data_IF_065891445861
#
_entry.id   IF_065891445861
#
_cell.length_a   1.000
_cell.length_b   1.000
_cell.length_c   1.000
_cell.angle_alpha   90.00
_cell.angle_beta   90.00
_cell.angle_gamma   90.00
#
_symmetry.space_group_name_H-M   'P 1'
#
loop_
_entity.id
_entity.type
_entity.pdbx_description
1 polymer ?
#
# COMPACT_ATOMS: atom_id res chain seq x y z
N UNK A 1 -22.50 -12.21 -58.24
CA UNK A 1 -22.26 -12.98 -57.60
C UNK A 1 -22.22 -13.13 -55.89
N UNK A 2 -22.97 -13.70 -55.54
CA UNK A 2 -23.26 -14.17 -53.89
C UNK A 2 -22.41 -14.95 -53.67
N UNK A 3 -21.24 -15.27 -52.53
CA UNK A 3 -20.50 -16.18 -52.52
C UNK A 3 -21.28 -16.60 -50.93
N UNK A 4 -22.01 -18.18 -51.10
CA UNK A 4 -22.33 -18.51 -49.84
C UNK A 4 -21.06 -19.27 -49.15
N UNK A 5 -20.55 -18.74 -48.10
CA UNK A 5 -19.73 -19.33 -47.35
C UNK A 5 -20.42 -20.53 -46.60
N UNK A 6 -20.45 -21.86 -46.95
CA UNK A 6 -20.74 -22.82 -45.97
C UNK A 6 -20.04 -22.99 -44.89
N UNK A 7 -20.28 -22.54 -43.60
CA UNK A 7 -19.83 -22.65 -42.24
C UNK A 7 -20.55 -24.62 -41.93
N UNK A 8 -19.32 -25.15 -42.06
CA UNK A 8 -19.69 -26.38 -41.09
C UNK A 8 -19.73 -26.90 -40.26
N UNK A 9 -20.69 -27.57 -39.63
CA UNK A 9 -21.36 -27.72 -38.30
C UNK A 9 -20.51 -28.24 -37.62
N UNK A 10 -19.02 -28.69 -37.68
CA UNK A 10 -18.58 -29.84 -37.25
C UNK A 10 -17.40 -28.49 -36.18
N UNK A 11 -17.17 -27.68 -37.08
CA UNK A 11 -16.08 -27.12 -36.20
C UNK A 11 -16.73 -26.12 -35.41
N UNK A 12 -17.81 -26.04 -34.72
CA UNK A 12 -18.87 -25.26 -33.47
C UNK A 12 -18.95 -26.43 -32.17
N UNK A 13 -18.38 -27.65 -32.80
CA UNK A 13 -18.88 -28.71 -32.09
C UNK A 13 -17.51 -29.05 -31.86
N UNK A 14 -16.24 -28.84 -32.32
CA UNK A 14 -15.23 -29.31 -31.89
C UNK A 14 -14.44 -27.99 -31.21
N UNK A 15 -15.32 -26.60 -31.11
CA UNK A 15 -14.78 -25.93 -30.44
C UNK A 15 -15.41 -25.73 -28.93
N UNK A 16 -16.59 -26.31 -29.43
CA UNK A 16 -17.70 -26.50 -27.81
C UNK A 16 -16.89 -28.18 -26.98
N UNK A 17 -16.08 -28.97 -27.78
CA UNK A 17 -15.38 -29.65 -27.10
C UNK A 17 -14.25 -29.06 -26.19
N UNK A 18 -13.24 -28.43 -27.14
CA UNK A 18 -12.13 -27.88 -26.56
C UNK A 18 -12.56 -26.80 -25.15
N UNK A 19 -13.42 -26.09 -25.33
CA UNK A 19 -13.90 -25.68 -24.05
C UNK A 19 -14.27 -26.53 -22.88
N UNK A 20 -15.11 -27.48 -23.36
CA UNK A 20 -15.18 -28.72 -21.98
C UNK A 20 -13.81 -29.13 -21.76
N UNK A 21 -12.83 -29.86 -22.74
CA UNK A 21 -11.69 -30.07 -22.02
C UNK A 21 -11.07 -29.04 -21.43
N UNK A 22 -11.10 -28.13 -21.56
CA UNK A 22 -10.51 -26.89 -20.98
C UNK A 22 -11.70 -26.75 -19.25
N UNK A 23 -12.72 -26.95 -19.33
CA UNK A 23 -13.18 -27.22 -18.04
C UNK A 23 -12.52 -28.37 -17.08
N UNK A 24 -12.12 -27.92 -16.37
CA UNK A 24 -11.64 -29.00 -15.45
C UNK A 24 -11.93 -28.76 -14.41
N UNK A 25 -13.20 -29.70 -14.04
CA UNK A 25 -13.46 -29.66 -12.55
C UNK A 25 -13.03 -29.50 -11.67
N UNK A 26 -12.43 -28.82 -10.79
CA UNK A 26 -11.65 -28.77 -9.49
C UNK A 26 -12.17 -29.11 -8.18
N UNK A 27 -11.61 -30.20 -7.91
CA UNK A 27 -12.26 -30.78 -6.74
C UNK A 27 -11.36 -29.56 -5.44
N UNK A 28 -12.51 -29.22 -4.61
CA UNK A 28 -11.57 -28.20 -3.73
C UNK A 28 -11.35 -28.85 -2.51
N UNK A 29 -10.18 -28.02 -2.38
CA UNK A 29 -9.09 -29.10 -1.11
C UNK A 29 -9.48 -28.85 0.11
N UNK A 30 -10.27 -29.60 1.15
CA UNK A 30 -10.60 -29.29 2.09
C UNK A 30 -9.28 -29.62 3.40
N UNK A 31 -8.41 -28.37 2.94
CA UNK A 31 -7.31 -28.64 3.56
C UNK A 31 -7.48 -28.92 5.36
N UNK A 32 -8.71 -28.40 6.13
CA UNK A 32 -8.72 -28.65 7.37
C UNK A 32 -9.65 -30.14 7.73
N UNK A 33 -10.36 -30.94 6.79
CA UNK A 33 -10.21 -32.20 6.58
C UNK A 33 -9.20 -32.84 6.61
N UNK A 34 -7.40 -32.73 6.09
CA UNK A 34 -6.77 -33.38 5.64
C UNK A 34 -5.89 -33.18 7.44
N UNK A 35 -5.75 -32.10 7.65
CA UNK A 35 -5.13 -32.02 9.06
C UNK A 35 -5.61 -32.96 10.11
N UNK A 36 -7.43 -32.80 10.14
CA UNK A 36 -8.33 -33.49 11.16
C UNK A 36 -7.70 -34.87 11.60
N UNK A 37 -6.76 -35.07 10.48
CA UNK A 37 -6.21 -36.60 10.41
C UNK A 37 -5.53 -36.71 11.54
N UNK A 38 -4.71 -35.56 11.94
CA UNK A 38 -3.33 -35.50 12.76
C UNK A 38 -4.04 -34.45 14.22
N UNK A 39 -3.98 -35.31 14.97
CA UNK A 39 -4.55 -34.63 16.36
C UNK A 39 -3.25 -34.05 16.68
N UNK A 40 -1.80 -33.72 16.67
CA UNK A 40 -0.78 -33.44 16.94
C UNK A 40 -0.52 -31.74 16.32
N UNK A 41 -1.47 -32.29 14.83
CA UNK A 41 -1.23 -30.48 14.15
C UNK A 41 -2.59 -29.37 14.84
N UNK A 42 -3.17 -29.80 15.72
CA UNK A 42 -4.48 -29.48 16.34
C UNK A 42 -4.68 -27.97 15.98
N UNK A 43 -3.03 -27.70 16.71
CA UNK A 43 -3.07 -25.72 17.28
C UNK A 43 -3.19 -25.18 15.98
N UNK A 44 -2.42 -25.87 15.09
CA UNK A 44 -1.58 -25.17 13.66
C UNK A 44 -2.74 -24.93 13.18
N UNK A 45 -4.23 -25.91 12.90
CA UNK A 45 -5.09 -26.48 12.48
C UNK A 45 -5.88 -25.40 12.76
N UNK A 46 -6.50 -25.06 14.09
CA UNK A 46 -6.99 -23.49 14.34
C UNK A 46 -6.34 -22.27 14.47
N UNK A 47 -5.33 -22.54 14.37
CA UNK A 47 -4.85 -21.01 13.67
C UNK A 47 -5.34 -20.84 12.40
N UNK A 48 -5.18 -21.66 11.07
CA UNK A 48 -5.29 -21.87 9.84
C UNK A 48 -7.14 -21.57 9.34
N UNK A 49 -7.97 -21.63 10.84
CA UNK A 49 -9.22 -21.20 10.56
C UNK A 49 -9.37 -20.58 11.14
N UNK A 50 -9.18 -19.97 12.50
CA UNK A 50 -9.13 -18.18 12.89
C UNK A 50 -8.82 -17.47 11.93
N UNK A 51 -7.76 -17.31 11.50
CA UNK A 51 -7.06 -16.57 10.40
C UNK A 51 -7.80 -16.39 9.24
N UNK A 52 -8.50 -17.36 8.75
CA UNK A 52 -9.76 -17.38 7.70
C UNK A 52 -8.62 -18.03 6.01
N UNK A 53 -7.23 -18.29 6.80
CA UNK A 53 -6.58 -18.75 5.46
C UNK A 53 -6.76 -19.90 5.01
N UNK A 54 -7.31 -21.19 6.24
CA UNK A 54 -8.30 -22.49 5.81
C UNK A 54 -9.45 -22.37 4.53
N UNK A 55 -10.22 -20.91 4.11
CA UNK A 55 -10.84 -20.93 3.30
C UNK A 55 -9.99 -20.36 1.91
N UNK A 56 -9.13 -19.67 1.58
CA UNK A 56 -7.90 -19.47 0.93
C UNK A 56 -7.62 -20.65 0.31
N UNK A 57 -6.80 -21.35 1.01
CA UNK A 57 -6.49 -23.09 0.80
C UNK A 57 -7.36 -23.57 -0.25
N UNK A 58 -9.28 -23.73 0.34
CA UNK A 58 -9.30 -24.54 -0.22
C UNK A 58 -9.64 -24.04 -1.82
N UNK A 59 -9.32 -22.95 -2.45
CA UNK A 59 -9.89 -22.39 -3.56
C UNK A 59 -8.30 -23.25 -4.64
N UNK A 60 -7.58 -23.60 -3.68
CA UNK A 60 -5.56 -23.71 -4.56
C UNK A 60 -5.99 -25.08 -5.06
N UNK A 61 -4.60 -25.01 -5.93
CA UNK A 61 -4.70 -26.55 -6.49
C UNK A 61 -2.75 -26.77 -6.25
N UNK A 62 -2.46 -27.83 -6.25
CA UNK A 62 -0.97 -27.67 -5.88
C UNK A 62 -0.09 -27.19 -4.81
N UNK A 63 -0.46 -27.67 -3.01
CA UNK A 63 -0.18 -26.69 -2.42
C UNK A 63 0.99 -27.78 -1.49
N UNK A 64 1.80 -27.07 -0.87
CA UNK A 64 2.80 -27.69 0.27
C UNK A 64 2.21 -27.18 1.67
N UNK A 65 2.13 -27.51 2.35
CA UNK A 65 1.74 -27.16 3.94
C UNK A 65 2.79 -27.24 4.80
N UNK A 66 3.56 -26.39 5.25
CA UNK A 66 3.94 -26.20 6.64
C UNK A 66 3.65 -26.73 7.74
N UNK A 67 3.36 -27.43 8.33
CA UNK A 67 2.89 -27.79 9.54
C UNK A 67 3.64 -27.90 10.81
N UNK A 68 3.48 -26.87 12.19
CA UNK A 68 4.09 -27.43 12.97
C UNK A 68 3.25 -28.16 14.19
N UNK A 69 4.08 -29.21 14.32
CA UNK A 69 3.45 -29.85 15.54
C UNK A 69 3.16 -29.37 16.70
N UNK A 70 2.29 -29.90 17.83
CA UNK A 70 2.03 -28.95 19.31
C UNK A 70 3.16 -28.93 19.97
N UNK A 71 4.26 -30.20 19.74
CA UNK A 71 5.18 -30.26 20.72
C UNK A 71 6.48 -29.65 20.42
N UNK A 72 6.20 -28.79 18.94
CA UNK A 72 7.27 -27.79 18.26
C UNK A 72 6.78 -26.74 18.48
N UNK A 73 5.40 -26.31 19.09
CA UNK A 73 4.95 -24.62 19.35
C UNK A 73 5.75 -24.14 20.71
N UNK A 74 6.93 -23.48 20.42
CA UNK A 74 7.64 -22.80 21.08
C UNK A 74 6.94 -21.91 21.92
N UNK A 75 6.88 -21.73 23.57
CA UNK A 75 6.24 -20.57 24.03
C UNK A 75 5.99 -19.12 23.21
N UNK A 76 7.68 -18.92 22.27
CA UNK A 76 7.84 -17.76 21.66
C UNK A 76 6.61 -17.73 20.53
N UNK A 77 6.60 -18.94 20.25
CA UNK A 77 5.28 -18.86 18.45
C UNK A 77 4.19 -18.72 19.35
N UNK A 78 3.74 -19.48 20.45
CA UNK A 78 2.28 -18.94 21.07
C UNK A 78 2.02 -17.53 21.40
N UNK A 79 3.10 -17.26 21.95
CA UNK A 79 3.06 -15.48 22.65
C UNK A 79 3.23 -14.65 21.14
N UNK A 80 3.76 -15.21 19.93
CA UNK A 80 4.10 -14.19 18.81
C UNK A 80 2.50 -14.87 18.02
N UNK A 81 1.91 -15.44 18.21
CA UNK A 81 0.50 -15.84 17.59
C UNK A 81 -0.93 -14.81 18.29
N UNK A 82 -0.51 -14.97 19.51
CA UNK A 82 -1.64 -13.96 20.55
C UNK A 82 -1.21 -12.11 20.28
N UNK A 83 0.20 -12.55 19.84
CA UNK A 83 0.79 -10.21 19.52
C UNK A 83 0.23 -9.87 18.63
N UNK A 84 0.20 -11.20 17.64
CA UNK A 84 -0.09 -10.15 16.02
C UNK A 84 -1.45 -10.15 15.77
N UNK A 85 -1.72 -9.12 15.53
CA UNK A 85 -2.91 -8.72 14.47
C UNK A 85 -3.50 -9.93 13.84
N UNK A 86 -4.81 -9.71 13.45
CA UNK A 86 -5.45 -11.10 12.99
C UNK A 86 -4.86 -10.76 10.91
N UNK A 87 -4.01 -10.12 10.57
CA UNK A 87 -4.14 -9.88 9.46
C UNK A 87 -2.35 -10.06 9.00
N UNK A 88 -1.43 -9.75 10.20
CA UNK A 88 -0.22 -10.46 10.32
C UNK A 88 -0.20 -11.57 10.75
N UNK A 89 -1.03 -12.06 11.42
CA UNK A 89 -0.95 -13.42 11.49
C UNK A 89 -1.71 -14.44 10.20
N UNK A 90 -2.23 -14.51 9.56
CA UNK A 90 -2.55 -14.58 8.71
C UNK A 90 -1.84 -14.38 7.17
N UNK A 91 -0.97 -13.48 7.73
CA UNK A 91 -0.13 -13.35 6.46
C UNK A 91 1.68 -14.06 7.14
N UNK A 92 2.01 -14.35 8.16
CA UNK A 92 2.83 -15.39 9.13
C UNK A 92 2.19 -17.08 8.52
N UNK A 93 1.02 -16.88 8.19
CA UNK A 93 -0.05 -18.53 7.95
C UNK A 93 0.07 -18.94 6.25
N UNK A 94 0.61 -17.81 5.62
CA UNK A 94 0.23 -17.41 4.41
C UNK A 94 2.12 -17.82 3.86
N UNK A 95 2.94 -17.62 4.82
CA UNK A 95 4.08 -17.59 4.34
C UNK A 95 4.72 -19.52 4.50
N UNK A 96 4.29 -19.54 5.23
CA UNK A 96 4.07 -21.30 5.87
C UNK A 96 3.20 -21.95 4.63
N UNK A 97 2.96 -21.53 3.67
CA UNK A 97 2.43 -22.23 2.69
C UNK A 97 3.20 -22.53 1.33
N UNK A 98 3.53 -23.09 0.83
CA UNK A 98 4.29 -23.60 -0.33
C UNK A 98 3.52 -23.06 -2.05
N UNK A 99 3.10 -22.15 -2.69
CA UNK A 99 2.17 -22.83 -3.85
C UNK A 99 2.41 -23.60 -5.26
N UNK A 100 3.33 -24.37 -4.46
CA UNK A 100 3.86 -25.53 -5.20
C UNK A 100 4.05 -27.21 -4.52
N UNK A 101 3.15 -28.38 -5.06
CA UNK A 101 3.34 -29.43 -4.79
C UNK A 101 4.74 -29.90 -4.84
N UNK A 102 5.00 -30.67 -3.69
CA UNK A 102 6.57 -31.16 -3.52
C UNK A 102 6.31 -32.76 -2.97
N UNK A 103 6.60 -33.73 -4.06
CA UNK A 103 6.53 -35.04 -3.66
C UNK A 103 7.77 -35.24 -2.58
N UNK A 104 7.52 -37.08 -2.07
CA UNK A 104 9.08 -37.06 -1.78
C UNK A 104 10.36 -37.19 -2.63
N UNK A 105 9.84 -37.81 -3.94
CA UNK A 105 10.74 -37.55 -4.71
C UNK A 105 11.43 -36.30 -5.05
N UNK A 106 10.69 -35.02 -5.28
CA UNK A 106 11.27 -33.82 -5.66
C UNK A 106 11.73 -33.83 -4.15
N UNK A 107 11.70 -33.77 -2.90
CA UNK A 107 12.14 -33.43 -2.23
C UNK A 107 13.46 -34.05 -1.73
N UNK A 108 13.88 -35.17 -2.32
CA UNK A 108 14.93 -36.28 -2.45
C UNK A 108 16.01 -35.61 -4.20
N UNK A 109 15.10 -34.93 -4.86
CA UNK A 109 15.83 -34.56 -5.76
C UNK A 109 16.21 -32.86 -5.65
N UNK A 110 16.05 -32.17 -4.33
CA UNK A 110 16.56 -30.71 -4.41
C UNK A 110 17.78 -30.89 -4.35
N UNK A 111 18.49 -29.91 -5.10
CA UNK A 111 20.02 -29.47 -4.93
C UNK A 111 20.65 -28.93 -3.79
N UNK A 112 21.82 -29.30 -3.86
CA UNK A 112 22.33 -28.53 -2.30
C UNK A 112 22.32 -27.25 -2.47
N UNK A 113 22.68 -26.84 -3.68
CA UNK A 113 22.70 -24.99 -4.07
C UNK A 113 20.98 -24.51 -3.84
N UNK A 114 20.33 -25.37 -3.48
CA UNK A 114 18.84 -25.05 -3.11
C UNK A 114 17.32 -24.71 -4.43
N UNK A 115 16.52 -24.76 -3.88
CA UNK A 115 15.54 -24.16 -4.88
C UNK A 115 14.64 -23.56 -4.16
N UNK A 116 14.57 -22.43 -4.90
CA UNK A 116 13.49 -21.09 -4.90
C UNK A 116 12.11 -21.95 -4.73
N UNK A 117 11.13 -21.53 -3.94
CA UNK A 117 10.18 -21.91 -3.84
C UNK A 117 8.70 -20.77 -3.84
N UNK A 118 7.69 -20.10 -4.41
CA UNK A 118 7.20 -18.94 -3.79
C UNK A 118 6.30 -19.70 -2.77
N UNK A 119 5.88 -18.77 -1.79
CA UNK A 119 5.02 -19.15 -0.64
C UNK A 119 3.37 -18.51 -0.90
N UNK A 120 2.38 -18.58 -0.43
CA UNK A 120 1.53 -18.29 -0.64
C UNK A 120 1.29 -16.87 -0.32
N UNK A 121 2.34 -16.32 0.26
CA UNK A 121 2.30 -14.66 0.58
C UNK A 121 2.56 -14.29 -0.63
N UNK A 122 3.85 -14.94 -1.02
CA UNK A 122 4.55 -14.21 -2.69
C UNK A 122 3.12 -14.11 -3.29
N UNK A 123 2.30 -15.06 -3.85
CA UNK A 123 1.25 -15.09 -4.71
C UNK A 123 -0.10 -14.07 -3.92
N UNK A 124 0.11 -13.86 -2.96
CA UNK A 124 -1.00 -12.86 -2.77
C UNK A 124 -0.58 -11.60 -3.16
N UNK A 125 -0.14 -11.20 -3.65
CA UNK A 125 1.25 -10.10 -3.69
C UNK A 125 1.30 -9.10 -2.73
N UNK A 126 1.28 -9.16 -1.23
CA UNK A 126 1.85 -8.96 -0.27
C UNK A 126 2.93 -8.90 0.13
N UNK A 127 4.19 -9.97 -0.37
CA UNK A 127 5.24 -10.02 -0.55
C UNK A 127 6.50 -8.62 -0.94
N UNK A 128 7.16 -8.20 -0.06
CA UNK A 128 8.28 -7.21 -0.45
C UNK A 128 9.14 -7.93 -2.14
N UNK A 129 9.53 -7.18 -3.07
CA UNK A 129 10.28 -7.74 -3.86
C UNK A 129 11.00 -9.28 -3.18
N UNK A 130 10.96 -10.08 -3.74
CA UNK A 130 12.02 -10.89 -3.56
C UNK A 130 12.07 -11.69 -1.77
N UNK A 131 11.22 -11.46 -1.15
CA UNK A 131 10.82 -11.67 0.42
C UNK A 131 9.99 -12.68 0.58
N UNK A 132 9.36 -12.97 -0.55
CA UNK A 132 7.86 -13.67 -0.49
C UNK A 132 8.49 -15.34 -0.95
N UNK A 133 9.38 -15.45 -1.54
CA UNK A 133 9.71 -16.58 -1.65
C UNK A 133 10.48 -17.54 -0.48
N UNK A 134 10.69 -18.71 -0.47
CA UNK A 134 11.36 -19.40 0.57
C UNK A 134 12.70 -20.10 -0.82
N UNK A 135 13.76 -20.67 -0.01
CA UNK A 135 15.38 -21.36 -0.52
C UNK A 135 14.65 -22.62 0.12
N UNK A 136 14.10 -23.61 -0.24
CA UNK A 136 14.50 -25.32 -0.08
C UNK A 136 16.03 -26.23 -0.64
N UNK A 137 16.89 -26.15 0.87
CA UNK A 137 17.91 -26.70 0.37
C UNK A 137 17.99 -27.99 0.66
N UNK A 138 19.03 -29.10 0.34
CA UNK A 138 18.89 -30.56 1.02
C UNK A 138 20.23 -30.85 1.18
N UNK A 139 20.85 -30.96 2.66
CA UNK A 139 21.88 -31.49 2.94
C UNK A 139 22.73 -32.89 2.30
N UNK A 140 23.52 -32.98 1.80
CA UNK A 140 23.66 -34.09 0.92
C UNK A 140 24.34 -35.32 2.57
N UNK A 141 24.91 -34.68 3.40
CA UNK A 141 25.40 -35.65 4.28
C UNK A 141 24.31 -36.68 5.28
N UNK A 142 23.31 -35.18 5.63
CA UNK A 142 22.32 -35.80 6.74
C UNK A 142 21.33 -36.34 5.95
N UNK A 143 20.94 -35.63 4.66
CA UNK A 143 20.01 -35.90 3.81
C UNK A 143 18.29 -35.11 4.35
N UNK A 144 18.43 -34.34 5.22
CA UNK A 144 17.51 -33.66 6.16
C UNK A 144 17.18 -32.24 4.76
N UNK A 145 15.94 -31.92 4.97
CA UNK A 145 15.65 -30.46 4.29
C UNK A 145 15.35 -29.57 4.94
N UNK A 146 16.15 -28.45 4.51
CA UNK A 146 15.91 -27.25 5.43
C UNK A 146 15.42 -26.13 4.43
N UNK A 147 14.31 -25.04 5.20
CA UNK A 147 13.68 -23.91 4.27
C UNK A 147 13.87 -22.95 4.52
N UNK A 148 14.69 -22.02 3.93
CA UNK A 148 15.49 -21.06 4.14
C UNK A 148 14.82 -19.53 4.20
N UNK A 149 14.32 -18.51 4.98
CA UNK A 149 13.64 -17.44 4.68
C UNK A 149 14.72 -16.52 4.13
N UNK A 150 14.68 -15.80 3.22
CA UNK A 150 15.68 -14.82 2.44
C UNK A 150 16.65 -14.09 3.94
N UNK A 151 15.37 -13.64 4.66
CA UNK A 151 15.78 -12.42 5.86
C UNK A 151 15.63 -13.16 7.65
N UNK A 152 15.31 -14.63 7.26
CA UNK A 152 14.84 -14.48 8.72
C UNK A 152 15.17 -16.37 8.94
N UNK A 153 15.24 -16.93 10.23
CA UNK A 153 15.50 -17.81 11.07
C UNK A 153 15.18 -19.17 9.41
N UNK A 154 16.05 -20.11 9.46
CA UNK A 154 16.13 -21.54 8.69
C UNK A 154 14.90 -22.25 9.65
N UNK A 155 14.59 -23.07 8.97
CA UNK A 155 13.46 -24.45 9.80
C UNK A 155 13.99 -25.89 8.86
N UNK A 156 14.10 -27.08 9.40
CA UNK A 156 14.39 -28.18 9.31
C UNK A 156 12.77 -28.65 8.72
N UNK A 157 12.65 -29.63 7.86
CA UNK A 157 11.79 -30.36 7.77
C UNK A 157 12.23 -31.73 8.15
N UNK A 158 10.95 -31.95 9.31
CA UNK A 158 11.25 -32.89 10.24
C UNK A 158 10.88 -34.49 9.66
N UNK A 159 9.78 -34.34 9.11
CA UNK A 159 8.62 -35.54 8.41
C UNK A 159 7.46 -35.21 7.36
N UNK A 160 7.80 -36.04 6.37
CA UNK A 160 6.75 -36.19 5.57
C UNK A 160 5.71 -36.68 6.08
N UNK A 161 4.30 -35.74 6.52
CA UNK A 161 3.31 -36.81 6.78
C UNK A 161 1.79 -37.11 6.34
N UNK A 162 1.96 -36.44 5.11
CA UNK A 162 0.97 -36.85 4.12
C UNK A 162 1.09 -36.18 2.91
N UNK A 163 0.69 -36.94 1.85
CA UNK A 163 0.92 -36.68 0.15
C UNK A 163 -0.73 -37.34 -0.66
N UNK A 164 -0.85 -36.37 -1.16
CA UNK A 164 -2.24 -36.93 -1.88
C UNK A 164 -2.26 -35.81 -3.36
N UNK A 165 -1.33 -36.54 -4.01
CA UNK A 165 -0.83 -35.81 -5.28
C UNK A 165 -2.31 -36.07 -6.18
N UNK A 166 -2.15 -34.45 -7.46
CA UNK A 166 -1.49 -33.59 -6.91
C UNK A 166 -1.76 -32.30 -6.69
N UNK A 167 -2.64 -32.47 -5.18
CA UNK A 167 -3.64 -31.26 -4.98
C UNK A 167 -2.62 -31.03 -3.59
N UNK A 168 -2.44 -31.62 -2.43
CA UNK A 168 -1.50 -31.02 -0.97
C UNK A 168 -0.75 -32.46 -0.97
N UNK A 169 0.65 -31.96 -0.08
CA UNK A 169 1.52 -32.05 1.08
C UNK A 169 1.48 -31.32 2.19
N UNK A 170 1.50 -32.49 3.40
CA UNK A 170 1.92 -31.79 4.54
C UNK A 170 3.17 -31.68 5.16
N UNK A 171 4.05 -31.31 5.19
CA UNK A 171 5.53 -31.33 6.11
C UNK A 171 5.13 -31.09 7.45
N UNK A 172 5.77 -32.09 7.86
CA UNK A 172 5.86 -31.37 9.74
C UNK A 172 6.99 -30.55 10.08
N UNK A 173 7.24 -29.56 10.38
CA UNK A 173 9.00 -28.51 10.26
C UNK A 173 8.93 -28.18 11.68
N UNK A 174 9.76 -28.30 12.30
CA UNK A 174 10.26 -27.67 13.97
C UNK A 174 10.31 -26.63 14.52
N UNK A 175 9.76 -25.57 13.60
CA UNK A 175 9.21 -23.97 13.79
C UNK A 175 8.65 -23.13 13.22
N UNK A 176 7.85 -22.34 13.13
CA UNK A 176 7.10 -21.56 12.37
C UNK A 176 7.82 -20.85 11.55
N UNK A 177 7.63 -20.52 10.09
CA UNK A 177 8.85 -19.31 9.28
C UNK A 177 7.98 -17.86 9.62
N UNK A 178 8.99 -17.00 9.79
CA UNK A 178 8.34 -15.83 9.71
C UNK A 178 9.03 -15.20 8.57
N UNK A 179 8.08 -14.40 7.93
CA UNK A 179 8.34 -13.32 6.31
C UNK A 179 8.65 -11.96 7.17
N UNK A 180 9.59 -11.53 6.20
CA UNK A 180 10.61 -10.43 6.79
C UNK A 180 9.63 -9.14 6.86
N UNK A 181 9.80 -8.23 7.69
CA UNK A 181 8.45 -6.94 7.96
C UNK A 181 7.21 -7.19 8.84
N UNK A 182 7.25 -8.24 9.33
CA UNK A 182 6.33 -9.21 10.89
C UNK A 182 7.27 -8.20 11.92
N UNK A 183 7.25 -7.19 12.45
CA UNK A 183 7.84 -6.96 13.86
C UNK A 183 7.73 -7.73 14.58
N UNK A 184 8.27 -8.26 15.70
CA UNK A 184 8.04 -9.63 16.18
C UNK A 184 8.29 -9.12 18.06
N UNK A 185 8.85 -7.53 18.11
CA UNK A 185 9.43 -6.96 19.03
C UNK A 185 8.57 -5.87 19.94
N UNK A 186 7.32 -5.65 18.92
CA UNK A 186 6.05 -4.77 19.80
C UNK A 186 5.88 -5.48 21.57
N UNK A 187 6.62 -5.28 21.94
CA UNK A 187 5.92 -5.46 23.81
C UNK A 187 6.19 -4.76 24.66
N UNK A 188 6.23 -3.67 24.56
CA UNK A 188 6.10 -2.52 25.60
C UNK A 188 4.94 -1.40 25.02
N UNK A 189 3.54 -1.85 25.40
CA UNK A 189 2.70 -0.12 26.72
C UNK A 189 1.54 -0.97 25.67
N UNK A 190 0.89 -2.03 26.75
CA UNK A 190 -0.66 -2.11 27.25
C UNK A 190 -0.95 -1.20 27.56
N UNK A 191 -1.34 -0.05 27.79
CA UNK A 191 -2.20 0.53 28.27
C UNK A 191 -4.20 0.31 27.91
N UNK A 192 -4.95 0.05 28.82
CA UNK A 192 -6.27 -0.56 28.52
C UNK A 192 -7.01 0.34 27.73
N UNK A 193 -7.97 -0.41 26.80
CA UNK A 193 -9.09 0.13 26.03
C UNK A 193 -10.22 0.69 26.88
N UNK A 194 -10.78 2.11 26.35
CA UNK A 194 -12.57 1.95 26.74
C UNK A 194 -12.66 1.67 25.10
N UNK A 195 -14.08 0.76 25.26
CA UNK A 195 -14.52 -0.25 24.67
C UNK A 195 -15.53 0.64 23.31
N UNK A 196 -15.53 0.34 22.57
CA UNK A 196 -16.66 -0.04 21.59
C UNK A 196 -17.26 0.93 20.71
N UNK A 197 -16.79 1.20 19.80
CA UNK A 197 -18.15 2.16 18.59
C UNK A 197 -17.51 1.05 17.20
N UNK A 198 -18.54 0.42 16.96
CA UNK A 198 -19.14 -0.44 15.55
C UNK A 198 -19.02 0.87 14.45
N UNK A 199 -18.69 0.23 13.25
CA UNK A 199 -18.71 1.17 12.10
C UNK A 199 -17.95 0.16 11.33
N UNK A 200 -18.34 -0.29 9.82
CA UNK A 200 -17.88 -1.34 9.17
C UNK A 200 -16.50 -0.48 8.51
N UNK A 201 -14.89 -1.33 7.98
CA UNK A 201 -14.40 -1.55 7.15
C UNK A 201 -14.67 -0.96 5.62
N UNK A 202 -13.70 -0.17 5.27
CA UNK A 202 -13.28 0.36 3.30
C UNK A 202 -12.14 -0.23 3.49
N UNK A 203 -11.85 -0.26 2.07
CA UNK A 203 -10.80 -1.26 1.53
C UNK A 203 -9.67 -1.06 1.91
N UNK A 204 -8.88 -2.46 2.01
CA UNK A 204 -6.89 -2.15 2.37
C UNK A 204 -6.31 -0.91 2.35
N UNK A 205 -6.19 0.63 2.86
CA UNK A 205 -5.80 1.04 3.00
C UNK A 205 -4.52 1.17 3.39
N UNK A 206 -3.28 2.12 3.11
CA UNK A 206 -2.37 2.21 3.04
C UNK A 206 -2.34 2.19 5.01
N UNK A 207 -1.18 1.93 5.60
CA UNK A 207 -1.21 2.22 6.93
C UNK A 207 0.33 3.75 7.06
N UNK A 208 -0.21 4.51 6.80
CA UNK A 208 0.91 5.66 6.94
C UNK A 208 1.76 5.33 8.93
N UNK A 209 0.94 5.37 9.70
CA UNK A 209 1.75 4.90 10.94
C UNK A 209 2.48 4.10 10.66
N UNK A 210 2.22 2.74 9.86
CA UNK A 210 3.21 2.34 10.02
C UNK A 210 4.69 2.01 8.79
N UNK A 211 4.35 3.29 7.87
CA UNK A 211 5.27 3.46 7.21
C UNK A 211 6.37 4.31 7.75
N UNK A 212 6.40 5.20 8.55
CA UNK A 212 6.56 5.83 9.04
C UNK A 212 7.19 5.52 10.61
N UNK A 213 7.09 4.62 11.11
CA UNK A 213 7.73 3.61 12.42
C UNK A 213 8.68 2.64 11.37
N UNK A 214 8.40 2.18 10.57
CA UNK A 214 9.70 1.56 9.40
C UNK A 214 10.79 2.52 9.03
N UNK A 215 10.56 3.68 8.86
CA UNK A 215 11.37 4.80 7.95
C UNK A 215 12.02 5.42 9.35
N UNK A 216 12.24 4.95 10.58
CA UNK A 216 12.89 5.07 11.54
C UNK A 216 13.23 6.33 12.23
N UNK A 217 13.25 7.24 11.78
CA UNK A 217 13.78 8.75 11.46
C UNK A 217 12.59 9.95 11.57
N UNK A 218 11.44 9.53 12.17
CA UNK A 218 9.65 9.90 11.87
C UNK A 218 9.19 9.99 12.98
N UNK A 219 9.78 10.35 14.37
CA UNK A 219 9.30 9.25 15.45
C UNK A 219 8.31 11.08 16.11
N UNK A 220 9.00 12.22 16.10
CA UNK A 220 8.31 13.30 16.46
C UNK A 220 7.14 13.49 15.63
N UNK A 221 7.58 13.58 14.09
CA UNK A 221 6.29 13.46 12.92
C UNK A 221 5.35 12.70 13.66
N UNK A 222 5.49 11.28 13.89
CA UNK A 222 4.51 10.65 14.00
C UNK A 222 3.41 10.71 15.36
N UNK A 223 4.35 11.45 15.89
CA UNK A 223 3.34 11.45 17.35
C UNK A 223 2.53 12.39 16.73
N UNK A 224 2.94 13.30 16.55
CA UNK A 224 2.12 15.12 15.75
C UNK A 224 1.10 14.44 14.99
N UNK A 225 1.47 13.64 14.12
CA UNK A 225 0.14 12.84 13.16
C UNK A 225 -1.09 12.58 14.27
N UNK A 226 -0.68 11.72 15.18
CA UNK A 226 -1.22 10.78 16.18
C UNK A 226 -2.13 11.68 17.53
N UNK A 227 -1.38 13.18 17.67
CA UNK A 227 -1.97 13.62 18.49
C UNK A 227 -2.74 14.64 17.71
N UNK A 228 -2.75 15.46 16.73
CA UNK A 228 -3.51 15.94 15.62
C UNK A 228 -4.84 15.35 15.33
N UNK A 229 -4.85 13.91 15.19
CA UNK A 229 -5.91 13.20 14.70
C UNK A 229 -5.76 12.97 13.33
N UNK A 230 -5.19 13.74 12.61
CA UNK A 230 -5.47 13.99 10.97
C UNK A 230 -4.46 12.78 10.47
N UNK A 231 -4.46 11.68 10.75
CA UNK A 231 -3.89 10.87 10.29
C UNK A 231 -4.91 9.76 9.69
N UNK A 232 -5.80 9.90 10.02
CA UNK A 232 -7.15 9.19 9.21
C UNK A 232 -7.87 10.05 8.75
N UNK A 233 -7.53 11.43 8.42
CA UNK A 233 -7.75 11.91 6.80
C UNK A 233 -7.21 11.77 5.71
N UNK A 234 -5.76 11.51 5.82
CA UNK A 234 -4.61 11.70 5.14
C UNK A 234 -4.97 9.69 4.41
N UNK A 235 -4.84 8.66 5.51
CA UNK A 235 -5.75 6.97 5.04
C UNK A 235 -7.01 7.49 4.24
N UNK A 236 -7.90 8.40 4.54
CA UNK A 236 -9.16 8.81 3.74
C UNK A 236 -8.88 9.51 2.44
N UNK A 237 -7.88 10.21 2.02
CA UNK A 237 -7.61 10.78 1.00
C UNK A 237 -6.37 10.33 0.01
N UNK A 238 -6.44 9.11 0.26
CA UNK A 238 -5.71 7.82 -0.77
C UNK A 238 -6.66 8.01 -1.69
N UNK A 239 -8.22 8.12 -1.70
CA UNK A 239 -8.73 8.05 -2.73
C UNK A 239 -8.72 8.97 -3.80
N UNK A 240 -8.96 8.30 -5.12
CA UNK A 240 -8.68 9.28 -6.40
C UNK A 240 -6.96 9.70 -7.19
N UNK A 241 -7.01 10.60 -6.93
CA UNK A 241 -5.74 10.92 -7.62
C UNK A 241 -4.13 10.81 -6.57
N UNK A 242 -4.28 10.33 -5.48
CA UNK A 242 -3.35 10.15 -4.65
C UNK A 242 -3.04 10.79 -3.87
N UNK A 243 -2.03 10.75 -2.80
CA UNK A 243 -1.66 11.89 -1.81
C UNK A 243 0.33 11.55 -1.75
N UNK A 244 1.03 12.57 -1.46
CA UNK A 244 2.19 13.03 -1.25
C UNK A 244 2.95 13.70 -0.03
N UNK A 245 3.49 12.56 0.30
CA UNK A 245 3.44 13.12 2.03
C UNK A 245 4.89 13.45 2.25
N UNK A 246 5.23 14.74 2.21
CA UNK A 246 6.10 15.39 3.04
C UNK A 246 7.04 15.14 4.65
N UNK A 247 7.42 14.15 4.68
CA UNK A 247 7.31 13.94 6.22
C UNK A 247 8.91 14.58 7.18
N UNK A 248 8.79 15.37 7.92
CA UNK A 248 10.62 15.97 8.55
C UNK A 248 10.90 14.82 9.63
N UNK A 249 12.25 15.08 9.02
CA UNK A 249 12.83 13.95 10.03
C UNK A 249 13.01 14.88 11.53
N UNK A 250 13.27 13.67 12.33
CA UNK A 250 13.61 14.23 13.65
C UNK A 250 14.49 15.05 13.85
N UNK A 251 15.60 15.13 13.19
CA UNK A 251 16.67 16.34 13.06
C UNK A 251 15.79 17.51 12.52
N UNK A 252 14.84 17.34 11.75
CA UNK A 252 14.26 18.46 11.52
C UNK A 252 13.53 19.39 11.89
N UNK A 253 13.17 18.55 13.11
CA UNK A 253 11.84 19.38 14.18
C UNK A 253 13.29 20.08 15.31
N UNK A 254 14.39 19.13 15.92
CA UNK A 254 15.46 20.12 16.59
C UNK A 254 16.42 20.94 15.65
N UNK A 255 15.97 20.87 14.45
CA UNK A 255 17.21 22.19 13.91
C UNK A 255 15.51 22.92 13.95
N UNK A 256 14.77 23.60 14.25
CA UNK A 256 13.77 24.69 14.33
C UNK A 256 13.61 25.76 15.00
N UNK A 257 13.81 26.81 14.29
CA UNK A 257 14.20 28.02 15.16
C UNK A 257 13.32 28.39 16.85
N UNK A 258 13.97 28.60 18.21
CA UNK A 258 13.72 28.67 18.98
C UNK A 258 12.35 29.70 19.20
N UNK A 259 11.46 30.41 18.36
CA UNK A 259 10.56 31.16 18.12
C UNK A 259 9.09 30.48 17.60
N UNK A 260 9.68 28.68 17.31
CA UNK A 260 8.34 28.11 16.73
C UNK A 260 8.14 26.81 17.48
N UNK A 261 7.31 26.87 18.26
CA UNK A 261 6.77 26.08 19.07
C UNK A 261 6.11 25.35 18.51
N UNK A 262 5.95 24.55 17.68
CA UNK A 262 4.87 23.26 17.14
C UNK A 262 3.82 22.57 18.22
N UNK A 263 5.14 22.16 19.67
CA UNK A 263 3.65 21.41 20.60
C UNK A 263 3.11 22.38 20.90
N UNK A 264 3.29 23.72 21.38
CA UNK A 264 2.18 24.39 22.17
C UNK A 264 1.37 25.06 21.47
N UNK A 265 0.74 24.92 19.64
CA UNK A 265 -0.43 25.03 19.02
C UNK A 265 -1.30 24.27 19.32
N UNK A 266 -2.50 24.81 19.65
CA UNK A 266 -3.67 24.34 19.51
C UNK A 266 -4.16 23.10 18.04
N UNK A 267 -4.44 21.95 18.59
CA UNK A 267 -4.78 21.12 17.67
C UNK A 267 -5.38 21.16 16.35
N UNK A 268 -6.22 22.48 16.41
CA UNK A 268 -6.35 22.95 14.90
C UNK A 268 -5.19 23.03 13.83
N UNK A 269 -4.41 24.23 14.54
CA UNK A 269 -3.07 24.81 13.99
C UNK A 269 -2.52 23.75 14.02
N UNK A 270 -2.35 22.87 14.60
CA UNK A 270 -1.18 21.55 14.16
C UNK A 270 -1.61 21.13 12.90
N UNK A 271 -2.93 20.75 13.22
CA UNK A 271 -4.01 19.79 12.04
C UNK A 271 -3.22 20.83 10.16
N UNK A 272 -3.16 22.24 10.40
CA UNK A 272 -2.81 22.89 9.42
C UNK A 272 -1.48 23.00 8.68
N UNK A 273 -0.55 22.97 9.79
CA UNK A 273 0.72 22.56 9.90
C UNK A 273 0.95 20.81 9.23
N UNK A 274 0.37 19.99 9.98
CA UNK A 274 0.52 18.65 9.23
C UNK A 274 0.01 18.66 8.02
N UNK A 275 -1.52 19.28 7.56
CA UNK A 275 -2.20 18.99 6.12
C UNK A 275 -0.94 19.96 5.22
N UNK A 276 -0.76 20.75 5.33
CA UNK A 276 0.68 21.20 4.79
C UNK A 276 1.92 20.60 3.69
N UNK A 277 1.97 19.30 4.89
CA UNK A 277 3.12 18.88 4.40
C UNK A 277 2.80 17.95 3.36
N UNK A 278 1.53 17.68 3.05
CA UNK A 278 0.91 16.50 1.91
C UNK A 278 -0.15 17.65 0.98
N UNK A 279 0.97 17.01 -0.41
CA UNK A 279 0.41 17.34 -1.72
C UNK A 279 -1.43 16.09 -1.71
N UNK A 280 -1.83 16.74 -2.57
CA UNK A 280 -3.13 16.03 -2.97
C UNK A 280 -2.93 15.53 -4.82
N UNK A 281 -1.84 15.03 -4.72
CA UNK A 281 -1.64 14.24 -6.09
C UNK A 281 -0.36 13.06 -5.37
N UNK A 282 -0.92 12.01 -5.96
CA UNK A 282 0.70 10.69 -6.31
C UNK A 282 1.66 11.54 -7.04
N UNK A 283 3.17 11.71 -6.34
CA UNK A 283 4.14 12.07 -7.18
C UNK A 283 5.44 10.85 -6.74
N UNK A 284 5.46 9.90 -7.70
CA UNK A 284 7.45 9.56 -7.62
C UNK A 284 8.22 10.39 -7.52
N UNK A 285 9.79 10.21 -6.72
CA UNK A 285 10.50 11.04 -6.84
C UNK A 285 10.78 11.33 -8.02
N UNK A 286 11.00 10.52 -9.47
CA UNK A 286 11.37 11.06 -10.72
C UNK A 286 9.90 12.24 -11.11
N UNK A 287 9.04 12.00 -11.01
CA UNK A 287 7.82 12.77 -11.14
C UNK A 287 8.21 14.33 -10.64
N UNK A 288 8.40 14.26 -9.28
CA UNK A 288 8.89 15.46 -8.38
C UNK A 288 10.56 16.35 -9.22
N UNK A 289 11.13 15.45 -9.30
CA UNK A 289 12.23 15.87 -10.49
C UNK A 289 12.44 16.54 -11.85
N UNK A 290 11.66 15.88 -12.45
CA UNK A 290 10.67 16.44 -13.60
C UNK A 290 10.01 17.29 -13.76
N UNK A 291 9.48 17.76 -12.63
CA UNK A 291 8.08 19.25 -12.20
C UNK A 291 7.98 20.04 -13.10
N UNK A 292 6.96 20.21 -13.86
CA UNK A 292 7.10 21.47 -15.04
C UNK A 292 6.26 22.96 -14.19
N UNK A 293 5.71 22.43 -13.26
CA UNK A 293 4.59 23.41 -12.02
C UNK A 293 5.34 23.34 -11.16
N UNK A 294 6.03 24.30 -10.52
CA UNK A 294 6.47 24.40 -9.08
C UNK A 294 5.98 24.16 -8.37
N UNK A 295 4.29 25.12 -8.38
CA UNK A 295 3.23 25.88 -7.30
C UNK A 295 2.79 24.49 -7.10
N UNK A 296 2.71 24.15 -6.47
CA UNK A 296 1.40 22.44 -6.22
C UNK A 296 0.85 22.95 -4.88
N UNK A 297 -0.24 22.32 -4.75
CA UNK A 297 -1.65 22.79 -3.32
C UNK A 297 -1.43 21.59 -2.63
N UNK A 298 -1.36 21.81 -1.32
CA UNK A 298 -1.83 20.85 -0.30
C UNK A 298 -2.76 20.72 0.08
N UNK A 299 -2.81 19.97 1.31
CA UNK A 299 -4.29 19.53 1.68
C UNK A 299 -4.51 20.54 2.36
N UNK A 300 -3.63 21.67 3.05
CA UNK A 300 -4.44 22.83 3.99
C UNK A 300 -4.64 24.00 2.86
N UNK A 301 -4.64 24.27 1.75
CA UNK A 301 -4.82 24.79 0.46
C UNK A 301 -6.48 24.95 0.26
N UNK A 302 -7.06 23.30 0.30
CA UNK A 302 -8.50 23.00 0.13
C UNK A 302 -9.50 23.53 0.90
N UNK A 303 -9.19 23.78 2.62
CA UNK A 303 -9.79 24.37 3.50
C UNK A 303 -9.55 25.93 3.44
N UNK A 304 -7.97 26.89 3.39
CA UNK A 304 -8.30 27.91 2.92
C UNK A 304 -8.23 28.64 1.65
N UNK A 305 -8.06 27.92 0.56
CA UNK A 305 -9.16 28.60 -0.70
C UNK A 305 -7.64 29.15 -1.70
N UNK A 306 -7.75 28.79 -3.24
CA UNK A 306 -6.78 28.96 -4.22
C UNK A 306 -5.30 29.65 -3.69
N UNK A 307 -4.35 28.95 -3.34
CA UNK A 307 -3.30 30.06 -4.05
C UNK A 307 -3.29 30.55 -2.53
N UNK A 308 -3.49 29.78 -1.61
CA UNK A 308 -3.11 29.57 0.02
C UNK A 308 -2.29 28.35 0.18
N UNK A 309 -1.12 28.48 1.25
CA UNK A 309 -0.88 27.07 1.58
C UNK A 309 0.02 25.99 0.42
N UNK A 310 0.55 26.73 -0.51
CA UNK A 310 0.94 26.17 -1.77
C UNK A 310 2.74 26.13 -1.63
N UNK A 311 3.33 24.87 -1.96
CA UNK A 311 4.79 24.45 -1.88
C UNK A 311 5.08 24.77 -3.43
N UNK A 312 6.69 25.05 -3.43
CA UNK A 312 7.34 25.39 -4.48
C UNK A 312 8.14 24.44 -4.62
N UNK A 313 8.00 23.37 -5.40
CA UNK A 313 9.54 22.37 -5.70
C UNK A 313 10.02 22.33 -6.62
N UNK A 314 11.45 22.53 -6.28
CA UNK A 314 11.80 22.57 -7.78
C UNK A 314 13.38 21.56 -7.42
N UNK A 315 14.12 21.13 -8.49
CA UNK A 315 15.65 20.92 -8.81
C UNK A 315 16.82 21.54 -8.60
N UNK A 316 17.62 20.87 -8.24
CA UNK A 316 18.95 21.67 -7.81
C UNK A 316 19.93 20.71 -7.97
N UNK A 317 20.82 21.00 -8.67
CA UNK A 317 21.83 20.38 -8.76
C UNK A 317 21.86 18.98 -9.93
N UNK A 318 20.19 18.90 -10.61
CA UNK A 318 20.47 17.94 -11.65
C UNK A 318 19.87 16.29 -11.24
N UNK A 319 19.76 16.29 -9.43
CA UNK A 319 19.07 15.37 -8.98
C UNK A 319 18.33 15.53 -7.94
N UNK A 320 18.41 16.64 -6.98
CA UNK A 320 18.33 16.93 -5.60
C UNK A 320 16.82 17.70 -6.08
N UNK A 321 15.52 17.29 -5.35
CA UNK A 321 14.61 17.88 -4.93
C UNK A 321 14.71 18.49 -3.93
N UNK A 322 14.34 19.96 -3.84
CA UNK A 322 13.89 20.96 -3.07
C UNK A 322 12.34 21.61 -2.81
N UNK A 323 12.28 21.74 -1.67
CA UNK A 323 10.76 22.07 -1.20
C UNK A 323 10.96 23.22 -0.42
N UNK A 324 10.40 24.60 -1.57
CA UNK A 324 10.36 25.93 -0.54
C UNK A 324 8.40 26.08 -0.42
N UNK A 325 8.57 26.41 1.07
CA UNK A 325 6.99 26.83 1.99
C UNK A 325 7.24 28.51 1.74
N UNK A 326 8.00 29.31 1.00
CA UNK A 326 8.27 30.90 1.66
C UNK A 326 9.17 30.65 2.60
N UNK A 327 9.09 30.74 3.48
CA UNK A 327 10.28 30.38 5.14
C UNK A 327 10.76 29.77 5.05
N UNK A 328 10.79 28.35 4.21
CA UNK A 328 11.68 27.50 4.92
C UNK A 328 12.02 26.71 3.51
N UNK A 329 13.12 26.24 3.30
CA UNK A 329 13.86 25.63 2.32
C UNK A 329 14.31 24.19 2.85
N UNK A 330 13.47 22.93 2.49
CA UNK A 330 13.73 21.44 2.72
C UNK A 330 13.87 20.98 1.20
N UNK A 331 14.99 19.60 1.86
CA UNK A 331 15.39 19.03 0.64
C UNK A 331 14.57 17.70 0.64
N UNK A 332 14.42 17.13 0.00
CA UNK A 332 13.85 15.25 0.20
C UNK A 332 15.40 14.81 0.36
N UNK A 333 15.41 13.81 1.73
CA UNK A 333 16.58 13.39 1.91
C UNK A 333 16.58 11.95 1.46
N UNK A 334 15.41 11.06 1.88
CA UNK A 334 14.70 9.61 1.47
C UNK A 334 13.63 9.39 1.33
N UNK A 335 13.36 8.23 0.44
CA UNK A 335 11.75 8.13 -0.10
C UNK A 335 11.41 6.91 1.09
N UNK A 336 10.34 7.04 1.72
CA UNK A 336 10.05 5.53 2.90
C UNK A 336 9.07 5.46 2.62
N UNK A 337 8.21 5.57 1.17
CA UNK A 337 7.43 4.44 0.60
C UNK A 337 7.31 5.71 -0.56
N UNK A 338 6.79 4.23 -1.53
CA UNK A 338 6.63 5.13 -2.95
C UNK A 338 5.60 3.64 -3.27
N UNK A 339 4.56 3.81 -3.09
CA UNK A 339 3.76 2.91 -4.23
C UNK A 339 2.04 3.98 -4.67
N UNK A 340 1.73 3.57 -5.58
CA UNK A 340 0.30 4.55 -6.20
C UNK A 340 -1.03 3.81 -5.47
N UNK A 341 -1.45 4.09 -4.83
CA UNK A 341 -1.66 6.23 -4.78
C UNK A 341 -0.84 6.79 -3.94
N UNK A 342 -0.20 6.45 -2.93
CA UNK A 342 0.66 6.99 -2.07
C UNK A 342 1.92 7.11 -2.35
N UNK A 343 2.70 8.48 -1.87
CA UNK A 343 4.31 8.79 -1.98
C UNK A 343 4.52 9.49 -0.33
N UNK A 344 5.57 8.55 0.05
CA UNK A 344 6.17 9.22 1.40
C UNK A 344 7.65 9.36 1.40
N UNK A 345 7.75 10.59 1.54
CA UNK A 345 9.58 11.41 1.41
C UNK A 345 10.02 12.09 2.81
N UNK A 346 11.02 11.63 2.69
CA UNK A 346 11.67 12.41 4.48
C UNK A 346 12.20 13.68 3.84
N UNK A 347 11.82 14.61 4.61
CA UNK A 347 12.82 16.54 4.26
C UNK A 347 13.30 16.63 5.24
N UNK A 348 14.53 17.63 5.23
CA UNK A 348 15.35 17.84 6.25
C UNK A 348 14.84 18.96 7.07
N UNK A 349 13.72 19.47 6.43
CA UNK A 349 13.33 20.76 7.63
C UNK A 349 11.73 20.58 7.79
N UNK A 350 11.26 21.18 8.79
CA UNK A 350 10.11 21.39 8.56
C UNK A 350 9.27 22.23 7.94
N UNK A 351 8.27 22.13 7.45
CA UNK A 351 7.54 23.09 6.38
C UNK A 351 6.75 23.84 7.03
N UNK A 352 7.04 25.24 7.37
CA UNK A 352 6.05 25.91 8.13
C UNK A 352 5.35 26.77 6.88
N UNK A 353 3.92 26.77 7.13
CA UNK A 353 3.54 27.79 5.76
C UNK A 353 3.34 29.56 6.62
N UNK A 354 3.66 30.43 5.45
CA UNK A 354 4.06 31.78 5.80
C UNK A 354 2.29 32.43 6.49
N UNK A 355 1.41 31.86 6.17
CA UNK A 355 0.17 32.25 6.72
C UNK A 355 0.17 32.30 7.93
N UNK A 356 0.82 31.22 8.43
CA UNK A 356 0.88 30.60 10.32
C UNK A 356 1.73 31.62 10.90
N UNK A 357 2.64 31.89 9.83
CA UNK A 357 4.39 32.34 10.34
C UNK A 357 4.35 33.35 9.72
N UNK A 358 4.00 34.65 9.84
CA UNK A 358 4.33 36.23 9.13
C UNK A 358 5.26 36.37 10.14
N UNK A 359 6.88 36.27 8.96
CA UNK A 359 8.04 37.47 9.25
C UNK A 359 7.25 38.73 10.37
N UNK A 360 7.98 38.64 11.54
CA UNK A 360 7.67 39.85 12.44
C UNK A 360 7.60 41.06 11.48
N UNK A 361 7.01 42.13 10.97
CA UNK A 361 6.85 42.72 9.73
C UNK A 361 5.61 42.63 9.17
N UNK A 362 4.82 41.69 9.03
CA UNK A 362 3.90 41.91 7.99
C UNK A 362 2.57 41.74 9.04
N UNK A 363 1.63 43.43 9.00
CA UNK A 363 0.19 42.82 9.42
C UNK A 363 -0.48 42.12 8.62
N UNK A 364 -1.67 41.17 9.61
CA UNK A 364 -2.12 40.63 9.07
C UNK A 364 -3.05 41.46 8.77
N UNK A 365 -3.78 41.62 7.96
CA UNK A 365 -5.17 42.22 7.18
C UNK A 365 -5.91 41.38 7.51
N UNK A 366 -6.64 41.22 8.91
CA UNK A 366 -8.25 40.49 9.14
C UNK A 366 -9.19 41.08 8.49
N UNK A 367 -10.41 40.50 7.79
CA UNK A 367 -11.19 41.16 7.33
C UNK A 367 -12.05 40.83 8.82
N UNK A 368 -12.57 42.05 9.37
CA UNK A 368 -13.57 41.56 10.88
C UNK A 368 -14.78 41.16 10.47
N UNK A 369 -14.83 39.96 11.23
CA UNK A 369 -16.13 38.93 11.35
C UNK A 369 -16.65 39.55 12.99
N UNK A 370 -17.52 40.71 12.00
CA UNK A 370 -18.78 41.17 13.28
C UNK A 370 -19.40 40.79 15.03
N UNK A 371 -19.22 42.06 15.34
CA UNK A 371 -20.63 41.78 16.45
C UNK A 371 -21.03 42.95 16.71
N UNK A 372 -22.37 43.37 16.86
CA UNK A 372 -23.67 44.34 16.56
C UNK A 372 -23.33 45.56 17.92
N UNK A 373 -24.57 46.06 18.14
CA UNK A 373 -25.09 47.20 17.37
C UNK A 373 -25.43 48.37 17.94
N UNK A 374 -25.07 49.86 17.43
CA UNK A 374 -25.39 51.48 17.97
C UNK A 374 -24.98 52.03 17.09
N UNK A 375 -26.20 53.23 17.16
CA UNK A 375 -26.97 54.03 16.34
C UNK A 375 -25.88 54.54 15.45
N UNK A 376 -26.42 55.43 14.52
CA UNK A 376 -26.87 56.73 13.66
C UNK A 376 -25.55 57.45 13.63
N UNK A 377 -25.25 58.35 12.59
CA UNK A 377 -24.99 59.53 11.98
C UNK A 377 -24.71 59.96 10.82
N UNK A 378 -24.81 60.24 9.90
CA UNK A 378 -25.03 61.09 8.46
C UNK A 378 -23.62 61.07 7.77
N UNK A 379 -24.11 61.23 6.29
CA UNK A 379 -23.06 61.17 5.42
C UNK A 379 -22.39 62.45 5.37
N UNK A 380 -21.65 62.98 4.55
CA UNK A 380 -22.36 63.41 3.31
C UNK A 380 -22.17 63.37 1.54
N UNK A 381 -22.80 62.52 0.98
CA UNK A 381 -22.43 62.62 -0.41
C UNK A 381 -21.17 63.51 -1.29
N UNK A 382 -20.25 63.21 -2.45
CA UNK A 382 -20.48 63.76 -3.75
C UNK A 382 -20.14 62.86 -4.95
N UNK A 383 -20.75 62.66 -5.33
CA UNK A 383 -20.79 63.07 -6.98
C UNK A 383 -19.76 62.05 -7.93
N UNK A 384 -20.08 61.04 -8.92
CA UNK A 384 -21.17 61.00 -9.85
C UNK A 384 -20.01 61.29 -11.21
N UNK A 385 -19.34 60.49 -11.89
CA UNK A 385 -19.56 60.56 -12.87
C UNK A 385 -19.12 59.35 -13.85
N UNK A 386 -20.11 58.57 -14.65
CA UNK A 386 -20.18 57.58 -15.56
C UNK A 386 -20.74 58.08 -16.71
N UNK A 387 -20.55 57.65 -17.67
CA UNK A 387 -21.41 57.23 -18.70
C UNK A 387 -20.79 55.81 -19.00
N UNK A 388 -22.10 54.97 -19.46
CA UNK A 388 -22.14 53.59 -20.07
C UNK A 388 -22.13 54.03 -21.48
N UNK A 389 -21.48 53.08 -21.96
CA UNK A 389 -22.06 52.81 -24.11
C UNK A 389 -20.96 50.97 -23.63
N UNK A 390 -21.40 49.99 -24.46
CA UNK A 390 -22.87 49.34 -25.22
C UNK A 390 -21.97 48.39 -25.78
N UNK A 391 -22.99 47.43 -25.80
CA UNK A 391 -22.86 45.99 -26.55
C UNK A 391 -22.04 46.21 -27.49
N UNK A 392 -20.96 44.55 -27.71
CA UNK A 392 -21.14 44.02 -28.90
C UNK A 392 -20.50 42.54 -28.36
N UNK A 393 -20.82 41.43 -28.81
CA UNK A 393 -20.36 40.19 -29.43
C UNK A 393 -20.84 40.26 -31.04
N UNK A 394 -20.02 39.23 -31.67
CA UNK A 394 -19.26 37.98 -31.65
C UNK A 394 -17.94 37.92 -32.53
N UNK A 395 -17.93 37.04 -33.32
CA UNK A 395 -18.17 35.23 -33.39
C UNK A 395 -17.35 33.87 -33.12
N UNK A 396 -18.44 32.74 -33.16
CA UNK A 396 -17.18 31.63 -33.62
C UNK A 396 -17.40 31.23 -34.95
N UNK A 397 -16.52 30.47 -35.42
CA UNK A 397 -16.15 29.34 -36.29
C UNK A 397 -15.94 28.56 -35.94
N UNK A 398 -15.68 26.79 -35.42
CA UNK A 398 -16.30 26.14 -37.04
C UNK A 398 -15.38 25.72 -37.70
N UNK A 399 -15.04 24.46 -37.74
CA UNK A 399 -14.09 23.29 -38.33
C UNK A 399 -13.38 22.68 -37.45
N UNK A 400 -12.54 21.21 -37.20
CA UNK A 400 -13.80 20.11 -37.75
C UNK A 400 -12.79 18.48 -37.19
N UNK A 401 -13.63 18.11 -37.08
CA UNK A 401 -13.12 16.38 -36.93
C UNK A 401 -11.55 15.98 -36.91
N UNK A 402 -11.51 15.40 -35.99
CA UNK A 402 -10.20 14.18 -36.15
C UNK A 402 -10.30 12.64 -35.21
N UNK A 403 -11.44 11.82 -35.53
CA UNK A 403 -11.43 10.60 -35.23
C UNK A 403 -10.22 9.63 -35.96
N UNK A 404 -9.24 9.10 -35.39
CA UNK A 404 -8.71 8.16 -36.27
C UNK A 404 -8.06 7.30 -35.12
N UNK A 405 -8.62 6.12 -35.09
CA UNK A 405 -8.16 4.96 -35.32
C UNK A 405 -8.01 4.10 -33.49
N UNK A 406 -9.06 3.70 -32.95
CA UNK A 406 -9.61 2.32 -32.31
C UNK A 406 -9.01 1.08 -33.12
N UNK A 407 -8.85 0.18 -32.74
CA UNK A 407 -8.81 -1.29 -33.30
C UNK A 407 -7.64 -2.29 -33.75
N UNK A 408 -6.41 -1.49 -33.99
CA UNK A 408 -5.29 -2.33 -34.74
C UNK A 408 -4.68 -3.45 -33.75
N UNK A 409 -4.89 -3.55 -32.63
CA UNK A 409 -4.04 -4.47 -31.80
C UNK A 409 -4.88 -5.96 -31.10
N UNK A 410 -5.85 -5.95 -31.57
CA UNK A 410 -7.02 -7.02 -31.01
C UNK A 410 -7.48 -8.13 -32.43
N UNK A 411 -6.85 -7.32 -34.06
CA UNK A 411 -6.84 -8.22 -34.55
C UNK A 411 -5.57 -9.07 -35.06
N UNK A 412 -4.26 -8.85 -34.36
CA UNK A 412 -2.96 -9.31 -34.24
C UNK A 412 -3.15 -10.83 -33.35
N UNK A 413 -3.60 -10.89 -32.32
CA UNK A 413 -3.73 -12.03 -31.83
C UNK A 413 -4.72 -13.07 -32.48
N UNK A 414 -5.87 -12.53 -33.52
CA UNK A 414 -6.77 -13.92 -33.68
C UNK A 414 -6.05 -14.14 -34.86
N UNK A 415 -5.12 -13.29 -35.44
CA UNK A 415 -4.17 -14.27 -36.44
C UNK A 415 -3.55 -15.11 -36.67
N UNK A 416 -2.93 -15.31 -35.45
CA UNK A 416 -1.82 -15.74 -34.53
C UNK A 416 -2.27 -17.17 -34.23
N UNK A 417 -3.57 -17.33 -33.83
CA UNK A 417 -4.24 -18.71 -33.56
C UNK A 417 -4.37 -19.13 -34.75
N UNK A 418 -4.66 -19.12 -35.46
CA UNK A 418 -5.02 -19.60 -37.17
C UNK A 418 -3.83 -20.32 -38.21
N UNK A 419 -2.95 -19.68 -37.49
CA UNK A 419 -1.66 -19.95 -38.17
C UNK A 419 -0.69 -21.34 -37.30
N UNK A 420 -1.41 -21.77 -36.54
CA UNK A 420 -0.90 -23.23 -35.09
C UNK A 420 -2.08 -24.39 -35.85
N UNK A 421 -3.03 -24.03 -36.34
CA UNK A 421 -3.95 -24.93 -36.67
C UNK A 421 -4.17 -25.27 -38.16
N UNK A 422 -3.09 -25.52 -38.94
CA UNK A 422 -3.41 -25.98 -40.40
C UNK A 422 -2.24 -27.04 -40.56
#
# INVERSE_FOLDING_TARGET
MANVISISHFAPIAFAYLLLLLSSTTAAINVTAVLSSFPNLSSFSNLLVSSGIAAELSGRNSLTLLAVPNSHFSSSDVDLTRRLLPANLADLLRFNVLTQFLSDSDLRRIPPSGSTVATLYEASGRAIAGSGSVNVTRDPASGSVTIRSPNSKSITVLKLLETKPPNITVLSVDSLLVPAGIDITASETLTPPPTSGTSPNPPAGINLTQILINGHNFNVALSLLVASGVITEFENDEHGAGITVFVPTDSAFSDLPENVNLQSFPAEQKAVVLRFHVLHSYYTLGSLESITNPVQPTLATELAGAGSYTLNISRVNGSIVTINSGLVLAVVTQTAFDQNPVSVFGVSKVLLPKELFPKSGQTVNTPPATAPPHEISLSPESSVNQPSSRLVSPPRDVVSSGAVKMTLWLCWCIAFCFIFLV
#
